data_IF_920305435619
#
_entry.id   IF_920305435619
#
_cell.length_a   1.000
_cell.length_b   1.000
_cell.length_c   1.000
_cell.angle_alpha   90.00
_cell.angle_beta   90.00
_cell.angle_gamma   90.00
#
_symmetry.space_group_name_H-M   'P 1'
#
loop_
_entity.id
_entity.type
_entity.pdbx_description
1 polymer ?
#
# COMPACT_ATOMS: atom_id res chain seq x y z
N UNK A 1 12.75 -2.78 9.96
CA UNK A 1 12.26 -3.28 8.50
C UNK A 1 10.41 -3.49 8.46
N UNK A 2 9.62 -3.10 7.47
CA UNK A 2 8.44 -2.86 8.10
C UNK A 2 7.66 -4.76 8.22
N UNK A 3 7.17 -4.93 9.46
CA UNK A 3 5.91 -5.80 9.46
C UNK A 3 4.98 -6.43 8.36
N UNK A 4 5.26 -7.26 7.79
CA UNK A 4 4.68 -7.40 6.70
C UNK A 4 3.64 -8.68 7.06
N UNK A 5 2.17 -8.29 7.35
CA UNK A 5 0.86 -9.12 7.72
C UNK A 5 0.37 -9.60 6.23
N UNK A 6 0.17 -10.91 6.27
CA UNK A 6 -0.68 -11.73 5.31
C UNK A 6 -1.97 -11.41 4.59
N UNK A 7 -2.23 -10.17 5.20
CA UNK A 7 -3.69 -10.06 4.80
C UNK A 7 -4.29 -8.74 5.02
N UNK A 8 -4.91 -7.78 4.44
CA UNK A 8 -5.60 -6.49 4.30
C UNK A 8 -6.13 -6.53 6.39
N UNK A 9 -7.48 -7.76 6.66
CA UNK A 9 -7.53 -7.56 7.39
C UNK A 9 -6.94 -7.60 8.93
N UNK A 10 -5.81 -7.82 8.74
CA UNK A 10 -4.90 -7.65 9.74
C UNK A 10 -4.06 -5.77 9.81
N UNK A 11 -4.50 -5.73 8.99
CA UNK A 11 -3.69 -4.27 9.29
C UNK A 11 -5.02 -3.23 9.33
N UNK A 12 -4.76 -2.24 10.70
CA UNK A 12 -5.42 -0.83 10.25
C UNK A 12 -5.21 -0.28 9.42
N UNK A 13 -5.61 1.11 8.79
CA UNK A 13 -5.96 1.86 7.98
C UNK A 13 -4.66 2.81 8.25
N UNK A 14 -4.24 2.95 9.31
CA UNK A 14 -2.91 3.97 9.99
C UNK A 14 -1.65 2.80 9.55
N UNK A 15 -2.21 1.50 10.07
CA UNK A 15 -0.73 0.75 9.55
C UNK A 15 -0.16 0.34 8.44
N UNK A 16 -1.64 0.44 7.24
CA UNK A 16 -1.33 0.71 5.79
C UNK A 16 -0.47 2.23 5.24
N UNK A 17 -1.14 3.06 5.88
CA UNK A 17 -0.84 4.40 5.42
C UNK A 17 0.69 4.77 5.35
N UNK A 18 0.94 4.25 6.75
CA UNK A 18 2.48 4.33 7.11
C UNK A 18 3.51 3.53 5.81
N UNK A 19 2.91 2.73 5.26
CA UNK A 19 3.83 1.62 4.41
C UNK A 19 3.39 2.18 3.14
N UNK A 20 2.02 2.83 2.81
CA UNK A 20 1.96 3.50 1.42
C UNK A 20 3.07 4.80 1.42
N UNK A 21 3.01 5.28 2.03
CA UNK A 21 3.99 6.92 2.61
C UNK A 21 5.12 6.43 2.05
N UNK A 22 5.60 5.74 2.59
CA UNK A 22 6.86 4.59 2.31
C UNK A 22 7.27 4.69 1.03
N UNK A 23 6.31 3.85 -0.10
CA UNK A 23 6.22 3.55 -0.96
C UNK A 23 6.39 4.89 -1.85
N UNK A 24 5.45 6.02 -1.34
CA UNK A 24 5.41 7.07 -2.32
C UNK A 24 6.34 7.69 -2.19
N UNK A 25 6.87 8.08 -1.38
CA UNK A 25 7.77 9.32 -0.96
C UNK A 25 9.53 8.31 -1.21
N UNK A 26 9.46 7.10 -1.56
CA UNK A 26 10.68 6.60 -1.41
C UNK A 26 11.89 6.25 -0.65
N UNK A 27 11.14 6.02 0.58
CA UNK A 27 11.76 6.24 1.77
C UNK A 27 11.93 5.03 2.75
N UNK A 28 12.02 4.55 3.75
CA UNK A 28 12.49 3.78 4.88
C UNK A 28 12.62 4.34 6.05
N UNK A 29 11.42 3.65 7.08
CA UNK A 29 11.85 3.86 8.48
C UNK A 29 13.85 3.47 8.98
N UNK A 30 14.03 2.26 8.01
CA UNK A 30 15.48 2.48 8.08
C UNK A 30 16.50 3.21 7.28
N UNK A 31 16.89 4.23 8.14
CA UNK A 31 17.17 5.01 7.08
C UNK A 31 18.97 4.43 6.85
N UNK A 32 19.53 3.53 7.08
CA UNK A 32 20.53 3.20 6.39
C UNK A 32 20.54 2.40 4.82
N UNK A 33 18.97 2.03 4.95
CA UNK A 33 18.48 1.37 3.34
C UNK A 33 19.08 2.39 2.64
N UNK A 34 19.82 2.57 1.46
CA UNK A 34 20.15 3.74 0.14
C UNK A 34 20.38 2.50 -0.90
N UNK A 35 20.32 3.54 -2.32
CA UNK A 35 20.29 2.68 -3.43
C UNK A 35 19.90 1.69 -3.83
N UNK A 36 20.68 0.44 -4.34
CA UNK A 36 19.97 -0.92 -4.51
C UNK A 36 19.39 -1.75 -3.47
N UNK A 37 19.86 -1.39 -2.18
CA UNK A 37 19.33 -1.76 -0.81
C UNK A 37 17.50 -1.34 -0.81
N UNK A 38 17.47 0.22 -0.65
CA UNK A 38 16.08 0.93 -1.05
C UNK A 38 15.69 0.56 -1.85
N UNK A 39 15.85 0.19 -3.10
CA UNK A 39 15.16 -0.31 -4.46
C UNK A 39 14.41 -1.47 -4.21
N UNK A 40 15.50 -2.49 -3.83
CA UNK A 40 14.62 -3.50 -3.54
C UNK A 40 13.68 -3.93 -2.43
N UNK A 41 13.66 -3.27 -1.23
CA UNK A 41 13.40 -2.88 -0.02
C UNK A 41 11.88 -2.44 -0.96
N UNK A 42 11.85 -0.76 -1.41
CA UNK A 42 10.27 -0.15 -2.05
C UNK A 42 9.66 -1.61 -2.71
N UNK A 43 10.53 -2.38 -3.31
CA UNK A 43 9.90 -3.25 -4.55
C UNK A 43 8.96 -4.27 -3.10
N UNK A 44 10.08 -4.75 -2.85
CA UNK A 44 9.27 -6.08 -1.74
C UNK A 44 7.64 -5.01 -1.31
N UNK A 45 7.74 -4.05 -0.98
CA UNK A 45 6.93 -3.18 -0.27
C UNK A 45 5.31 -3.04 -1.45
N UNK A 46 6.04 -2.89 -2.68
CA UNK A 46 5.16 -2.71 -3.78
C UNK A 46 4.45 -4.23 -4.10
N UNK A 47 5.33 -5.18 -3.91
CA UNK A 47 4.88 -6.62 -4.29
C UNK A 47 3.64 -6.87 -3.07
N UNK A 48 4.00 -6.76 -1.94
CA UNK A 48 3.03 -7.09 -0.78
C UNK A 48 2.00 -6.34 -1.14
N UNK A 49 2.07 -5.21 -1.13
CA UNK A 49 0.65 -4.10 -1.54
C UNK A 49 -0.27 -4.74 -2.41
N UNK A 50 0.52 -5.14 -4.01
CA UNK A 50 -0.21 -5.75 -4.71
C UNK A 50 -1.15 -7.10 -4.59
N UNK A 51 0.06 -7.64 -3.75
CA UNK A 51 -0.69 -9.01 -2.72
C UNK A 51 -1.96 -8.84 -2.01
N UNK A 52 -1.91 -7.92 -1.13
CA UNK A 52 -3.09 -7.84 -0.16
C UNK A 52 -3.82 -6.87 -0.68
N UNK A 53 -4.12 -6.26 -1.85
CA UNK A 53 -4.96 -5.82 -1.86
C UNK A 53 -5.69 -6.17 -3.06
N UNK A 54 -5.29 -7.18 -3.71
CA UNK A 54 -5.62 -8.16 -4.87
C UNK A 54 -6.64 -7.33 -5.89
N UNK A 55 -6.30 -5.65 -5.65
CA UNK A 55 -7.01 -4.39 -6.85
C UNK A 55 -6.43 -5.51 -8.09
N UNK A 56 -7.28 -5.39 -9.16
CA UNK A 56 -6.71 -5.24 -10.37
C UNK A 56 -6.13 -3.89 -11.34
N UNK A 57 -5.54 -3.21 -10.69
CA UNK A 57 -4.22 -2.00 -10.99
C UNK A 57 -3.63 -2.40 -10.42
N UNK A 58 -3.60 -3.11 -9.73
CA UNK A 58 -2.05 -3.34 -8.74
C UNK A 58 -1.51 -2.37 -8.47
N UNK A 59 -0.17 -2.66 -8.34
CA UNK A 59 0.89 -1.76 -8.38
C UNK A 59 0.67 0.18 -9.21
N UNK A 60 -0.47 0.33 -10.83
CA UNK A 60 -1.46 1.41 -10.83
C UNK A 60 -1.33 2.33 -10.11
N UNK A 61 -2.22 1.58 -9.04
CA UNK A 61 -2.29 2.91 -8.38
C UNK A 61 -1.34 3.41 -7.57
N UNK A 62 -0.18 3.36 -7.41
CA UNK A 62 0.90 4.30 -6.79
C UNK A 62 1.41 5.07 -8.00
N UNK A 63 2.30 4.23 -8.87
CA UNK A 63 2.52 4.78 -9.97
C UNK A 63 2.30 5.42 -11.02
N UNK A 64 0.81 5.32 -11.40
CA UNK A 64 0.27 5.98 -12.40
C UNK A 64 -1.09 5.94 -12.03
N UNK A 65 -1.12 6.87 -10.90
CA UNK A 65 -2.70 7.24 -10.71
C UNK A 65 -3.28 7.99 -12.02
N UNK A 66 -4.70 8.01 -11.79
CA UNK A 66 -5.81 8.94 -12.85
C UNK A 66 -6.73 9.36 -12.11
N UNK A 67 -6.88 10.67 -12.17
CA UNK A 67 -6.28 11.96 -11.64
C UNK A 67 -4.84 11.73 -10.69
N UNK A 68 -3.92 12.19 -11.19
CA UNK A 68 -2.31 12.22 -10.61
C UNK A 68 -2.91 12.16 -9.01
N UNK A 69 -3.48 13.32 -8.25
CA UNK A 69 -4.28 12.55 -7.02
C UNK A 69 -4.58 11.83 -6.31
N UNK A 70 -5.05 10.63 -7.06
CA UNK A 70 -5.29 9.36 -6.54
C UNK A 70 -3.76 8.46 -6.69
N UNK A 71 -2.66 9.26 -6.75
CA UNK A 71 -1.46 8.54 -6.24
C UNK A 71 -1.05 9.05 -4.37
N UNK A 72 -1.85 9.75 -4.15
CA UNK A 72 -1.93 9.90 -2.24
C UNK A 72 -1.97 8.95 -1.53
N UNK A 73 -1.20 9.27 -0.80
CA UNK A 73 -1.66 7.43 -0.11
C UNK A 73 -3.12 7.52 0.99
N UNK A 74 -3.67 8.05 1.17
CA UNK A 74 -4.92 8.09 1.78
C UNK A 74 -5.85 8.05 0.95
N UNK A 75 -6.42 8.50 -0.68
CA UNK A 75 -6.91 8.56 -1.85
C UNK A 75 -6.47 6.74 -2.08
N UNK A 76 -5.34 6.37 -2.28
CA UNK A 76 -5.46 4.99 -2.47
C UNK A 76 -5.68 4.64 -1.53
N UNK A 77 -5.95 4.66 -0.38
CA UNK A 77 -6.90 4.03 0.71
C UNK A 77 -8.22 3.61 0.27
N UNK A 78 -8.79 5.04 -0.17
CA UNK A 78 -10.10 5.14 -0.32
C UNK A 78 -10.65 4.00 -1.42
N UNK A 79 -9.91 3.90 -2.62
CA UNK A 79 -10.09 3.24 -3.38
C UNK A 79 -10.04 2.06 -2.73
N UNK A 80 -9.21 1.65 -2.30
CA UNK A 80 -8.87 0.21 -2.19
C UNK A 80 -10.31 -0.12 -1.31
N UNK A 81 -10.81 0.41 -0.13
CA UNK A 81 -11.41 0.25 0.54
C UNK A 81 -13.13 0.05 -0.29
N UNK A 82 -13.37 0.82 -0.84
CA UNK A 82 -14.44 1.15 -2.45
C UNK A 82 -14.63 -0.33 -2.83
N UNK A 83 -13.34 -0.59 -3.81
CA UNK A 83 -13.16 -1.50 -4.46
C UNK A 83 -13.49 -2.93 -4.06
N UNK A 84 -12.88 -3.19 -2.88
CA UNK A 84 -12.97 -4.34 -1.87
C UNK A 84 -14.03 -4.44 -1.83
N UNK A 85 -14.84 -3.50 -1.00
CA UNK A 85 -16.42 -3.45 -0.69
C UNK A 85 -17.45 -3.97 -1.73
N UNK A 86 -17.45 -3.17 -2.65
CA UNK A 86 -18.04 -3.28 -4.26
C UNK A 86 -18.11 -5.35 -4.35
N UNK A 87 -16.84 -5.49 -4.29
CA UNK A 87 -16.70 -7.00 -4.49
C UNK A 87 -17.02 -8.05 -3.34
N UNK A 88 -16.97 -7.88 -1.97
CA UNK A 88 -17.82 -8.39 -0.89
C UNK A 88 -16.54 -8.76 0.07
N UNK A 89 -15.22 -8.14 -0.26
CA UNK A 89 -14.40 -8.54 0.16
C UNK A 89 -13.71 -7.96 1.29
N UNK A 90 -13.22 -8.44 2.38
CA UNK A 90 -12.30 -8.03 3.71
C UNK A 90 -12.12 -6.93 4.00
N UNK A 91 -12.58 -6.09 4.74
CA UNK A 91 -11.75 -4.56 4.45
C UNK A 91 -10.33 -4.48 5.77
N UNK A 92 -10.35 -3.73 6.03
CA UNK A 92 -8.90 -3.03 6.53
C UNK A 92 -9.83 -3.75 8.38
N UNK A 93 -9.06 -4.13 9.60
CA UNK A 93 -9.43 -4.29 10.78
C UNK A 93 -9.82 -3.79 11.77
N UNK A 94 -10.12 -2.02 11.07
CA UNK A 94 -10.29 -0.91 11.80
C UNK A 94 -11.63 -0.72 11.09
N UNK A 95 -11.72 -0.67 9.78
CA UNK A 95 -12.93 -0.87 8.70
C UNK A 95 -14.03 -1.23 8.87
N UNK A 96 -15.05 -0.59 9.81
CA UNK A 96 -16.52 -1.30 10.29
C UNK A 96 -17.50 -0.70 9.02
#
# INVERSE_FOLDING_TARGET
MYDLKDKIDFYTEGEFLEMLEEIVNATSKDKSLKGKRLEKYLDTLVDHFIKITGHPKKGDLIFYPNPPEDGEPEKIIKIVKEWRRSQGLPLFKDSK
#
